data_IF_684404668526
#
_entry.id   IF_684404668526
#
_cell.length_a   1.000
_cell.length_b   1.000
_cell.length_c   1.000
_cell.angle_alpha   90.00
_cell.angle_beta   90.00
_cell.angle_gamma   90.00
#
_symmetry.space_group_name_H-M   'P 1'
#
loop_
_entity.id
_entity.type
_entity.pdbx_description
1 polymer ?
#
# COMPACT_ATOMS: atom_id res chain seq x y z
N UNK A 1 -14.58 -29.72 9.12
CA UNK A 1 -13.17 -30.25 9.24
C UNK A 1 -12.98 -30.09 10.97
N UNK A 2 -12.39 -30.68 11.67
CA UNK A 2 -11.79 -30.05 13.27
C UNK A 2 -10.03 -30.12 12.88
N UNK A 3 -9.59 -28.70 13.45
CA UNK A 3 -8.14 -28.55 13.12
C UNK A 3 -7.80 -28.16 14.48
N UNK A 4 -6.54 -28.49 14.94
CA UNK A 4 -5.83 -28.06 16.12
C UNK A 4 -5.29 -26.71 15.22
N UNK A 5 -5.20 -25.78 15.97
CA UNK A 5 -4.28 -24.66 15.64
C UNK A 5 -3.45 -24.09 17.00
N UNK A 6 -2.44 -23.48 16.97
CA UNK A 6 -2.07 -22.64 18.25
C UNK A 6 -2.31 -21.86 17.52
N UNK A 7 -2.80 -20.76 19.09
CA UNK A 7 -3.44 -19.08 18.90
C UNK A 7 -2.31 -18.60 19.64
N UNK A 8 -1.72 -16.78 19.61
CA UNK A 8 -1.31 -16.37 20.74
C UNK A 8 -1.81 -15.90 21.78
N UNK A 9 -1.86 -16.20 22.86
CA UNK A 9 -2.94 -15.36 24.26
C UNK A 9 -4.16 -14.57 24.01
N UNK A 10 -3.40 -13.31 23.56
CA UNK A 10 -3.73 -11.88 23.42
C UNK A 10 -4.82 -12.34 22.33
N UNK A 11 -4.64 -12.95 20.80
CA UNK A 11 -5.49 -13.75 20.16
C UNK A 11 -6.98 -14.17 20.30
N UNK A 12 -6.51 -15.43 21.44
CA UNK A 12 -7.27 -16.24 22.22
C UNK A 12 -8.26 -14.50 22.98
N UNK A 13 -7.56 -14.35 23.65
CA UNK A 13 -8.68 -13.52 24.42
C UNK A 13 -9.50 -12.25 24.06
N UNK A 14 -8.46 -11.92 22.78
CA UNK A 14 -9.83 -11.17 22.19
C UNK A 14 -11.13 -11.74 21.49
N UNK A 15 -10.88 -13.03 20.77
CA UNK A 15 -11.64 -13.48 20.07
C UNK A 15 -12.36 -14.02 21.50
N UNK A 16 -12.23 -14.34 22.54
CA UNK A 16 -13.43 -14.74 23.83
C UNK A 16 -13.76 -13.59 24.10
N UNK A 17 -13.60 -12.50 23.95
CA UNK A 17 -14.24 -10.84 24.71
C UNK A 17 -15.58 -11.00 23.16
N UNK A 18 -15.05 -11.07 22.05
CA UNK A 18 -15.80 -10.94 21.25
C UNK A 18 -17.18 -12.00 20.73
N UNK A 19 -16.99 -12.98 21.59
CA UNK A 19 -18.07 -13.93 21.28
C UNK A 19 -19.16 -13.78 22.52
N UNK A 20 -18.42 -13.42 23.70
CA UNK A 20 -19.51 -12.92 25.09
C UNK A 20 -19.60 -11.92 24.08
N UNK A 21 -19.19 -10.34 23.72
CA UNK A 21 -19.87 -9.28 23.09
C UNK A 21 -21.48 -9.78 22.06
N UNK A 22 -21.31 -10.62 21.43
CA UNK A 22 -22.05 -11.16 20.01
C UNK A 22 -22.91 -12.34 20.53
N UNK A 23 -22.82 -12.64 21.53
CA UNK A 23 -23.37 -14.09 22.31
C UNK A 23 -23.13 -15.37 21.13
N UNK A 24 -22.68 -15.22 20.45
CA UNK A 24 -22.07 -16.08 19.32
C UNK A 24 -21.06 -17.53 19.54
N UNK A 25 -21.21 -18.62 19.16
CA UNK A 25 -19.81 -19.73 19.85
C UNK A 25 -18.87 -19.57 19.67
N UNK A 26 -17.94 -19.54 20.50
CA UNK A 26 -16.36 -19.00 19.69
C UNK A 26 -15.90 -19.28 18.65
N UNK A 27 -16.25 -20.87 17.92
CA UNK A 27 -16.06 -21.67 16.87
C UNK A 27 -16.55 -20.44 15.56
N UNK A 28 -17.59 -20.11 15.91
CA UNK A 28 -18.10 -19.37 14.84
C UNK A 28 -17.71 -17.97 14.61
N UNK A 29 -17.27 -17.26 15.73
CA UNK A 29 -16.66 -16.41 15.65
C UNK A 29 -14.92 -16.26 15.22
N UNK A 30 -14.50 -17.09 15.60
CA UNK A 30 -12.69 -17.21 15.15
C UNK A 30 -13.11 -18.01 13.69
N UNK A 31 -14.40 -18.47 13.04
CA UNK A 31 -14.50 -18.84 11.86
C UNK A 31 -14.64 -17.66 10.78
N UNK A 32 -15.52 -16.92 11.18
CA UNK A 32 -15.52 -15.59 10.32
C UNK A 32 -14.78 -14.14 10.47
N UNK A 33 -13.95 -14.31 11.53
CA UNK A 33 -12.67 -13.58 11.77
C UNK A 33 -11.74 -13.76 10.72
N UNK A 34 -11.65 -15.19 10.61
CA UNK A 34 -10.60 -16.17 9.85
C UNK A 34 -10.64 -15.72 8.37
N UNK A 35 -12.36 -15.87 8.14
CA UNK A 35 -12.81 -15.66 6.73
C UNK A 35 -12.26 -14.16 6.13
N UNK A 36 -12.71 -12.84 7.36
CA UNK A 36 -12.25 -11.62 6.94
C UNK A 36 -11.16 -11.72 6.65
N UNK A 37 -10.27 -11.98 7.88
CA UNK A 37 -9.00 -11.68 7.88
C UNK A 37 -7.91 -12.48 6.42
N UNK A 38 -8.20 -13.41 6.41
CA UNK A 38 -8.02 -13.67 4.76
C UNK A 38 -7.89 -13.27 3.97
N UNK A 39 -8.90 -12.83 3.47
CA UNK A 39 -9.88 -12.13 2.61
C UNK A 39 -8.32 -10.68 2.46
N UNK A 40 -8.37 -10.12 3.66
CA UNK A 40 -7.67 -8.65 3.56
C UNK A 40 -6.14 -8.93 3.67
N UNK A 41 -5.82 -10.38 3.38
CA UNK A 41 -4.27 -10.57 3.59
C UNK A 41 -4.62 -10.58 2.21
N UNK A 42 -5.53 -11.73 1.46
CA UNK A 42 -5.17 -11.51 -0.58
C UNK A 42 -5.32 -10.00 -0.55
N UNK A 43 -5.98 -9.40 -0.47
CA UNK A 43 -6.38 -7.75 -0.83
C UNK A 43 -5.05 -7.24 -0.92
N UNK A 44 -4.16 -7.27 0.66
CA UNK A 44 -3.06 -6.83 0.59
C UNK A 44 -1.76 -7.27 -0.31
N UNK A 45 -1.92 -8.68 -0.02
CA UNK A 45 -0.74 -9.18 -1.23
C UNK A 45 -0.80 -8.95 -2.50
N UNK A 46 -2.36 -8.35 -2.89
CA UNK A 46 -2.70 -8.02 -4.70
C UNK A 46 -2.32 -6.59 -4.55
N UNK A 47 -2.17 -5.53 -3.63
CA UNK A 47 -1.66 -4.32 -3.45
C UNK A 47 0.12 -4.09 -4.65
N UNK A 48 -0.11 -3.83 -5.60
CA UNK A 48 1.05 -4.10 -6.41
C UNK A 48 1.46 -2.44 -6.01
N UNK A 49 2.89 -2.35 -5.98
CA UNK A 49 3.07 -0.94 -5.40
C UNK A 49 3.37 -0.47 -7.13
N UNK A 50 3.00 1.00 -6.92
CA UNK A 50 2.80 2.17 -7.68
C UNK A 50 3.84 2.25 -8.89
N UNK A 51 3.75 1.73 -9.77
CA UNK A 51 4.89 1.90 -10.63
C UNK A 51 4.66 3.15 -11.91
N UNK A 52 5.14 4.33 -11.61
CA UNK A 52 4.60 5.63 -12.71
C UNK A 52 5.42 4.57 -14.32
N UNK A 53 5.35 4.96 -15.22
CA UNK A 53 5.51 4.87 -16.88
C UNK A 53 6.05 5.69 -16.84
N UNK A 54 7.78 6.27 -16.78
CA UNK A 54 7.98 7.04 -17.57
C UNK A 54 8.26 7.46 -18.70
N UNK A 55 7.77 8.60 -19.41
CA UNK A 55 7.18 9.23 -21.03
C UNK A 55 8.94 9.64 -21.11
N UNK A 56 9.91 9.17 -22.21
CA UNK A 56 11.32 9.53 -22.62
C UNK A 56 10.75 10.67 -23.07
N UNK A 57 11.29 11.29 -23.00
CA UNK A 57 10.63 13.33 -23.64
C UNK A 57 12.14 13.70 -24.17
N UNK A 58 13.24 13.15 -23.59
CA UNK A 58 14.66 13.34 -24.60
C UNK A 58 15.06 15.01 -23.91
N UNK A 59 16.28 15.30 -24.56
CA UNK A 59 16.53 16.87 -24.02
C UNK A 59 16.63 17.42 -25.80
N UNK A 60 16.20 18.43 -25.32
CA UNK A 60 15.91 19.45 -26.98
C UNK A 60 18.10 19.77 -27.08
N UNK A 61 18.58 19.37 -28.19
CA UNK A 61 19.54 20.13 -28.60
C UNK A 61 20.09 21.12 -27.99
N UNK A 62 21.33 21.20 -27.63
CA UNK A 62 21.88 22.71 -26.95
C UNK A 62 21.23 23.01 -25.65
N UNK A 63 20.52 22.11 -25.19
CA UNK A 63 20.05 22.48 -23.78
C UNK A 63 20.88 21.51 -22.86
N UNK A 64 21.30 22.22 -21.38
CA UNK A 64 22.22 21.81 -20.30
C UNK A 64 21.27 21.62 -19.69
N UNK A 65 20.70 20.80 -18.83
CA UNK A 65 20.27 20.73 -17.58
C UNK A 65 21.37 21.27 -16.75
N UNK A 66 22.40 21.10 -16.21
CA UNK A 66 22.86 21.11 -15.23
C UNK A 66 23.25 22.49 -14.97
N UNK A 67 23.41 23.42 -16.31
CA UNK A 67 24.08 24.86 -16.21
C UNK A 67 22.06 25.26 -15.98
N UNK A 68 21.87 25.66 -15.28
CA UNK A 68 20.79 26.80 -14.91
C UNK A 68 20.93 27.88 -15.22
N UNK A 69 22.17 28.62 -15.71
CA UNK A 69 22.05 30.08 -16.06
C UNK A 69 21.99 30.01 -17.63
N UNK A 70 22.50 29.34 -17.90
CA UNK A 70 22.22 29.60 -19.29
C UNK A 70 20.99 28.71 -19.97
N UNK A 71 20.23 27.83 -19.13
CA UNK A 71 18.84 27.52 -19.64
C UNK A 71 18.21 28.27 -19.12
N UNK A 72 18.02 29.16 -17.99
CA UNK A 72 17.04 30.10 -18.18
C UNK A 72 17.38 31.65 -19.33
N UNK A 73 18.75 32.24 -19.95
CA UNK A 73 18.36 32.73 -20.53
C UNK A 73 18.78 32.11 -22.43
N UNK A 74 18.44 31.03 -22.50
CA UNK A 74 17.64 30.28 -23.54
C UNK A 74 15.86 30.30 -23.25
N UNK A 75 15.65 30.53 -22.45
CA UNK A 75 14.09 30.26 -22.18
C UNK A 75 13.75 31.82 -22.03
N UNK A 76 14.08 32.76 -20.84
CA UNK A 76 14.15 33.91 -20.64
C UNK A 76 14.14 34.94 -21.59
N UNK A 77 15.08 34.83 -22.90
CA UNK A 77 14.97 35.63 -24.23
C UNK A 77 15.97 36.88 -23.76
N UNK A 78 16.78 37.52 -24.94
CA UNK A 78 17.19 38.63 -24.47
C UNK A 78 17.21 39.53 -24.27
N UNK A 79 15.55 39.97 -23.83
CA UNK A 79 14.97 40.77 -23.09
C UNK A 79 14.09 40.87 -21.74
N UNK A 80 15.22 39.78 -21.06
CA UNK A 80 14.63 40.01 -19.68
C UNK A 80 15.88 40.45 -18.77
N UNK A 81 15.19 41.63 -18.50
CA UNK A 81 15.88 42.85 -17.52
C UNK A 81 15.13 42.86 -16.18
#
# INVERSE_FOLDING_TARGET
MRTTLTIDDDVLDKAKAVAAKLRAPFRHVVNEALRTGLQAVEDAARNRPYRTRPHKMGLKAGRNLDNIQALLSQIEGEDHR
#
